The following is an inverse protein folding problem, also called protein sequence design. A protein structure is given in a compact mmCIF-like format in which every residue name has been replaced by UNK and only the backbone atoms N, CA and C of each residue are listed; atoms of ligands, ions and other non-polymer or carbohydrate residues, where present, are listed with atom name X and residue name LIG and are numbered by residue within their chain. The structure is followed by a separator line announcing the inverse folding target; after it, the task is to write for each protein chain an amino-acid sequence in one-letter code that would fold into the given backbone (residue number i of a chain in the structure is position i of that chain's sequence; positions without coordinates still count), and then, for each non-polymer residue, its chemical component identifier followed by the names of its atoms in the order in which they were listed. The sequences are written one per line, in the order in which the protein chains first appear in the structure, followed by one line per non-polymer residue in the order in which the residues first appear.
data_IF_169773265715
#
_entry.id   IF_169773265715
#
_cell.length_a   1.000
_cell.length_b   1.000
_cell.length_c   1.000
_cell.angle_alpha   90.00
_cell.angle_beta   90.00
_cell.angle_gamma   90.00
#
_symmetry.space_group_name_H-M   'P 1'
#
loop_
_entity.id
_entity.type
_entity.pdbx_description
1 polymer ?
#
# COMPACT_ATOMS: atom_id res chain seq x y z
N UNK A 1 -74.15 -17.53 -16.57
CA UNK A 1 -75.20 -16.29 -16.45
C UNK A 1 -74.38 -14.98 -16.09
N UNK A 2 -74.19 -13.98 -16.52
CA UNK A 2 -73.26 -13.70 -17.36
C UNK A 2 -72.48 -11.81 -17.46
N UNK A 3 -71.21 -11.83 -17.82
CA UNK A 3 -70.94 -10.71 -18.77
C UNK A 3 -71.19 -9.68 -18.56
N UNK A 4 -69.67 -8.83 -18.71
CA UNK A 4 -69.27 -7.40 -19.53
C UNK A 4 -68.40 -6.68 -18.78
N UNK A 5 -67.25 -5.74 -19.65
CA UNK A 5 -66.86 -5.64 -20.79
C UNK A 5 -65.71 -5.05 -20.47
N UNK A 6 -64.27 -5.10 -20.91
CA UNK A 6 -63.72 -4.10 -21.23
C UNK A 6 -63.93 -3.20 -21.83
N UNK A 7 -63.39 -1.77 -21.94
CA UNK A 7 -62.61 -2.28 -23.24
C UNK A 7 -61.26 -0.78 -22.30
N UNK A 8 -60.27 -1.30 -23.53
CA UNK A 8 -58.95 -0.96 -23.67
C UNK A 8 -58.72 0.32 -23.81
N UNK A 9 -57.64 1.06 -23.15
CA UNK A 9 -57.63 2.68 -23.40
C UNK A 9 -55.76 2.68 -23.00
N UNK A 10 -54.73 2.70 -24.34
CA UNK A 10 -53.94 3.13 -24.31
C UNK A 10 -52.73 3.25 -23.33
N UNK A 11 -51.23 3.37 -23.92
CA UNK A 11 -49.92 3.22 -23.08
C UNK A 11 -49.30 4.75 -23.50
N UNK A 12 -49.31 4.88 -22.49
CA UNK A 12 -48.38 6.20 -22.18
C UNK A 12 -47.15 6.26 -20.91
N UNK A 13 -46.17 6.21 -20.97
CA UNK A 13 -45.43 5.89 -19.89
C UNK A 13 -44.98 6.86 -18.57
N UNK A 14 -45.10 7.41 -17.56
CA UNK A 14 -44.81 8.24 -16.47
C UNK A 14 -43.24 8.06 -16.13
N UNK A 15 -42.40 8.90 -17.27
CA UNK A 15 -40.78 9.35 -16.43
C UNK A 15 -40.49 8.87 -15.62
N UNK A 16 -39.04 8.45 -15.11
CA UNK A 16 -37.95 8.38 -14.24
C UNK A 16 -37.88 9.07 -13.32
N UNK A 17 -37.86 8.30 -11.96
CA UNK A 17 -37.20 8.85 -10.42
C UNK A 17 -38.58 9.31 -9.41
N UNK A 18 -39.05 8.87 -8.24
CA UNK A 18 -39.92 9.07 -7.29
C UNK A 18 -39.04 8.31 -6.33
N UNK A 19 -38.28 8.04 -5.71
CA UNK A 19 -38.12 7.30 -4.88
C UNK A 19 -39.04 8.47 -3.24
N UNK A 20 -39.62 7.58 -2.89
CA UNK A 20 -40.71 8.16 -1.50
C UNK A 20 -39.63 8.40 -0.43
N UNK A 21 -39.59 9.25 -0.67
CA UNK A 21 -38.94 10.69 1.24
C UNK A 21 -39.79 10.05 2.44
N UNK A 22 -39.28 9.78 3.01
CA UNK A 22 -40.08 9.52 4.45
C UNK A 22 -39.83 10.78 5.54
N UNK A 23 -40.39 11.71 5.98
CA UNK A 23 -40.29 12.88 6.12
C UNK A 23 -39.22 13.08 7.35
N UNK A 24 -37.77 13.89 7.40
CA UNK A 24 -37.45 13.56 8.77
C UNK A 24 -37.64 14.65 9.82
N UNK A 25 -37.49 14.12 11.08
CA UNK A 25 -37.12 14.36 12.34
C UNK A 25 -36.43 15.24 12.59
N UNK A 26 -36.47 16.30 13.39
CA UNK A 26 -35.83 17.76 13.89
C UNK A 26 -34.47 16.74 14.27
N UNK A 27 -33.32 17.46 13.61
CA UNK A 27 -32.49 17.85 14.82
C UNK A 27 -31.51 17.34 15.84
N UNK A 28 -30.49 16.65 15.11
CA UNK A 28 -28.96 15.75 15.48
C UNK A 28 -28.25 15.83 14.07
N UNK A 29 -27.61 16.88 13.88
CA UNK A 29 -26.05 16.41 13.21
C UNK A 29 -24.93 15.97 13.95
N UNK A 30 -25.55 14.33 12.90
CA UNK A 30 -24.49 13.67 13.31
C UNK A 30 -23.50 13.54 12.50
N UNK A 31 -22.23 13.85 13.33
CA UNK A 31 -20.69 14.40 13.06
C UNK A 31 -20.15 13.00 11.90
N UNK A 32 -20.36 11.77 11.44
CA UNK A 32 -20.25 11.05 10.38
C UNK A 32 -21.31 10.83 9.21
N UNK A 33 -21.96 12.00 8.61
CA UNK A 33 -22.61 12.00 7.64
C UNK A 33 -21.91 12.46 6.48
N UNK A 34 -21.34 11.60 5.46
CA UNK A 34 -20.40 11.66 4.19
C UNK A 34 -21.64 13.71 3.44
N UNK A 35 -20.62 14.24 3.47
CA UNK A 35 -21.29 15.38 2.89
C UNK A 35 -21.73 15.06 1.37
N UNK A 36 -22.40 15.98 0.74
CA UNK A 36 -22.85 15.44 -0.74
C UNK A 36 -21.72 15.95 -1.83
N UNK A 37 -20.53 16.71 -1.27
CA UNK A 37 -19.66 16.69 -1.65
C UNK A 37 -18.42 16.20 -1.51
N UNK A 38 -18.43 15.02 -0.88
CA UNK A 38 -17.30 13.80 -0.75
C UNK A 38 -17.29 12.88 -1.60
N UNK A 39 -16.41 12.29 -1.55
CA UNK A 39 -16.25 10.70 -2.99
C UNK A 39 -16.91 9.99 -2.25
N UNK A 40 -17.49 9.82 -3.46
CA UNK A 40 -18.83 8.64 -3.34
C UNK A 40 -17.87 7.24 -2.94
N UNK A 41 -18.93 6.58 -1.71
CA UNK A 41 -18.20 5.19 -1.33
C UNK A 41 -17.15 4.18 -2.21
N UNK A 42 -16.26 3.82 -1.60
CA UNK A 42 -15.41 3.22 -2.51
C UNK A 42 -16.10 2.09 -3.03
N UNK A 43 -15.99 1.54 -4.57
CA UNK A 43 -16.33 0.85 -5.06
C UNK A 43 -16.53 -0.48 -4.36
N UNK A 44 -17.24 -0.88 -3.80
CA UNK A 44 -17.69 -2.42 -3.09
C UNK A 44 -16.80 -3.74 -4.15
N UNK A 45 -16.08 -4.52 -3.10
CA UNK A 45 -15.46 -5.42 -3.49
C UNK A 45 -15.91 -6.09 -4.73
N UNK A 46 -15.29 -6.98 -6.20
CA UNK A 46 -16.24 -7.47 -6.27
C UNK A 46 -16.73 -8.67 -5.89
N UNK A 47 -18.46 -8.74 -5.37
CA UNK A 47 -19.37 -9.43 -4.94
C UNK A 47 -19.11 -11.02 -5.42
N UNK A 48 -18.01 -11.41 -6.32
CA UNK A 48 -17.76 -12.88 -6.69
C UNK A 48 -16.61 -13.43 -5.93
N UNK A 49 -15.87 -12.45 -4.95
CA UNK A 49 -14.62 -13.16 -4.07
C UNK A 49 -15.08 -13.00 -2.25
N UNK A 50 -15.25 -14.34 -1.51
CA UNK A 50 -15.08 -14.11 -0.66
C UNK A 50 -14.59 -13.11 0.16
N UNK A 51 -15.19 -11.89 0.93
CA UNK A 51 -14.78 -11.08 2.07
C UNK A 51 -12.84 -11.55 2.37
N UNK A 52 -12.86 -12.61 2.89
CA UNK A 52 -11.96 -13.14 3.80
C UNK A 52 -10.91 -13.46 2.89
N UNK A 53 -10.73 -14.21 1.51
CA UNK A 53 -10.18 -14.26 0.40
C UNK A 53 -9.41 -12.96 0.18
N UNK A 54 -10.44 -11.84 0.06
CA UNK A 54 -9.84 -10.31 -0.29
C UNK A 54 -9.61 -9.78 0.71
N UNK A 55 -9.78 -9.90 2.34
CA UNK A 55 -8.64 -9.15 3.17
C UNK A 55 -7.51 -9.99 3.41
N UNK A 56 -7.37 -11.31 2.99
CA UNK A 56 -6.31 -12.17 3.29
C UNK A 56 -5.66 -11.98 2.01
N UNK A 57 -5.99 -11.43 1.04
CA UNK A 57 -4.72 -10.50 -0.43
C UNK A 57 -4.48 -9.42 0.21
N UNK A 58 -4.30 -8.52 1.29
CA UNK A 58 -4.53 -7.40 1.27
C UNK A 58 -3.30 -8.42 2.75
N UNK A 59 -3.66 -8.64 3.60
CA UNK A 59 -3.08 -9.17 4.79
C UNK A 59 -1.00 -9.47 4.07
N UNK A 60 -1.63 -10.17 3.08
CA UNK A 60 -0.11 -10.65 2.63
C UNK A 60 0.87 -9.67 2.43
N UNK A 61 0.11 -8.99 1.27
CA UNK A 61 0.83 -7.88 0.90
C UNK A 61 1.33 -6.39 1.34
N UNK A 62 0.77 -6.25 2.69
CA UNK A 62 1.02 -4.95 3.42
C UNK A 62 0.62 -5.32 5.28
N UNK A 63 0.62 -6.49 5.81
CA UNK A 63 0.77 -6.49 6.82
C UNK A 63 2.01 -7.56 7.23
N UNK A 64 1.77 -9.07 6.71
CA UNK A 64 2.86 -10.21 6.77
C UNK A 64 2.77 -10.91 5.86
N UNK A 65 3.83 -11.30 4.81
CA UNK A 65 3.67 -12.03 3.99
C UNK A 65 4.09 -13.60 3.69
N UNK A 66 4.95 -14.10 5.04
CA UNK A 66 4.70 -15.26 4.97
C UNK A 66 4.61 -15.92 6.04
N UNK A 67 3.39 -15.14 6.82
CA UNK A 67 2.63 -15.99 8.18
C UNK A 67 2.05 -17.31 7.49
N UNK A 68 2.23 -18.03 8.42
CA UNK A 68 1.62 -19.40 8.79
C UNK A 68 -0.04 -18.57 9.37
N UNK A 69 -0.90 -18.43 8.80
CA UNK A 69 -2.29 -17.67 9.07
C UNK A 69 -2.90 -18.40 10.22
N UNK A 70 -3.38 -19.89 10.09
CA UNK A 70 -3.58 -20.89 11.17
C UNK A 70 -3.24 -20.46 12.52
N UNK A 71 -1.43 -20.91 12.42
CA UNK A 71 -0.50 -21.06 13.67
C UNK A 71 -0.88 -19.30 13.60
N UNK A 72 -1.11 -18.77 13.78
CA UNK A 72 -1.30 -17.14 13.98
C UNK A 72 -2.24 -17.04 14.77
N UNK A 73 -3.74 -17.50 13.96
CA UNK A 73 -4.81 -17.46 14.81
C UNK A 73 -4.95 -18.04 15.89
N UNK A 74 -4.26 -19.47 15.79
CA UNK A 74 -4.39 -20.08 17.27
C UNK A 74 -3.71 -19.65 18.31
N UNK A 75 -2.60 -19.38 18.22
CA UNK A 75 -1.40 -18.50 18.98
C UNK A 75 -2.22 -17.52 19.47
N UNK A 76 -2.32 -16.71 18.67
CA UNK A 76 -3.54 -15.26 18.55
C UNK A 76 -4.72 -15.17 20.12
N UNK A 77 -5.26 -16.72 19.31
CA UNK A 77 -6.54 -16.94 20.23
C UNK A 77 -5.77 -16.95 21.73
N UNK A 78 -5.51 -17.90 21.66
CA UNK A 78 -4.62 -18.61 23.05
C UNK A 78 -3.72 -17.63 24.02
N UNK A 79 -3.48 -16.39 23.59
CA UNK A 79 -2.85 -15.34 23.85
C UNK A 79 -3.60 -14.64 25.17
N UNK A 80 -3.18 -14.53 26.74
CA UNK A 80 -3.86 -14.05 27.65
C UNK A 80 -3.96 -12.44 27.68
N UNK A 81 -4.70 -11.98 27.11
CA UNK A 81 -4.90 -10.22 27.22
C UNK A 81 -4.93 -9.53 28.73
N UNK A 82 -5.30 -10.12 29.54
CA UNK A 82 -5.25 -9.93 30.95
C UNK A 82 -4.12 -9.68 31.80
N UNK A 83 -3.00 -10.20 30.67
CA UNK A 83 -1.95 -10.49 31.30
C UNK A 83 -0.97 -8.94 30.73
N UNK A 84 -0.39 -8.25 31.47
CA UNK A 84 0.40 -7.26 31.21
C UNK A 84 1.60 -7.88 30.75
N UNK A 85 2.10 -6.62 29.58
CA UNK A 85 3.09 -7.18 28.35
C UNK A 85 4.34 -7.58 28.95
N UNK A 86 4.26 -7.11 30.76
CA UNK A 86 5.69 -7.30 31.33
C UNK A 86 5.87 -8.44 32.15
N UNK A 87 4.77 -8.83 32.29
CA UNK A 87 4.77 -10.20 32.85
C UNK A 87 4.18 -11.36 32.43
N UNK A 88 4.47 -10.72 31.03
CA UNK A 88 4.08 -11.95 30.26
C UNK A 88 6.01 -12.22 28.97
N UNK A 89 5.90 -13.33 30.17
CA UNK A 89 7.79 -13.50 29.57
C UNK A 89 8.04 -13.51 27.86
N UNK A 90 7.26 -12.68 27.00
CA UNK A 90 7.05 -13.25 25.57
C UNK A 90 8.52 -13.46 25.00
N UNK A 91 9.17 -14.09 24.46
CA UNK A 91 9.86 -13.76 23.27
C UNK A 91 9.67 -12.76 22.73
N UNK A 92 10.87 -12.36 21.60
CA UNK A 92 10.83 -11.33 20.52
C UNK A 92 9.78 -11.69 19.48
N UNK A 93 9.78 -12.94 19.47
CA UNK A 93 9.07 -13.75 17.82
C UNK A 93 7.41 -13.28 18.12
N UNK A 94 7.17 -14.15 19.46
CA UNK A 94 5.74 -14.24 20.38
C UNK A 94 5.44 -12.43 20.53
N UNK A 95 5.86 -11.53 20.65
CA UNK A 95 5.43 -10.25 20.24
C UNK A 95 5.41 -10.10 19.17
N UNK A 96 6.29 -9.89 18.39
CA UNK A 96 5.70 -10.20 16.90
C UNK A 96 4.68 -10.81 16.20
N UNK A 97 4.52 -11.85 16.17
CA UNK A 97 3.36 -12.65 16.04
C UNK A 97 1.81 -11.98 16.86
N UNK A 98 2.14 -11.57 17.77
CA UNK A 98 1.00 -10.96 18.64
C UNK A 98 0.42 -9.28 17.61
N UNK A 99 1.61 -8.78 17.14
CA UNK A 99 1.55 -7.61 16.75
C UNK A 99 0.88 -7.73 15.20
N UNK A 100 1.39 -9.03 14.91
CA UNK A 100 0.68 -9.19 13.68
C UNK A 100 -0.92 -9.88 13.27
N UNK A 101 -1.06 -10.23 14.69
CA UNK A 101 -2.54 -11.12 14.67
C UNK A 101 -3.27 -9.81 15.23
N UNK A 102 -3.02 -8.80 16.02
CA UNK A 102 -3.90 -7.34 16.14
C UNK A 102 -4.45 -6.76 14.90
N UNK A 103 -3.32 -6.64 14.31
CA UNK A 103 -3.33 -6.21 12.52
C UNK A 103 -3.94 -6.44 12.09
N UNK A 104 -4.24 -7.98 11.86
CA UNK A 104 -4.82 -8.89 11.27
C UNK A 104 -6.68 -8.65 11.62
N UNK A 105 -6.71 -8.80 13.14
CA UNK A 105 -8.23 -8.36 13.66
C UNK A 105 -8.63 -7.09 13.30
N UNK A 106 -7.59 -6.25 13.31
CA UNK A 106 -7.80 -4.50 12.72
C UNK A 106 -8.44 -4.48 11.73
N UNK A 107 -8.23 -5.29 10.67
CA UNK A 107 -8.16 -5.18 9.48
C UNK A 107 -9.47 -5.73 8.43
N UNK A 108 -9.93 -6.55 9.57
CA UNK A 108 -11.03 -7.53 8.91
C UNK A 108 -12.08 -7.21 9.97
N UNK A 109 -13.56 -6.87 9.57
CA UNK A 109 -14.37 -5.98 10.62
C UNK A 109 -15.46 -7.15 10.89
N UNK A 110 -15.63 -7.36 12.17
CA UNK A 110 -16.57 -8.28 13.28
C UNK A 110 -15.47 -9.16 13.44
N UNK A 111 -13.59 -9.59 12.88
CA UNK A 111 -12.86 -10.92 12.96
C UNK A 111 -13.13 -11.20 14.45
N UNK A 112 -12.58 -10.56 15.18
CA UNK A 112 -12.31 -10.91 16.60
C UNK A 112 -13.54 -11.93 16.89
N UNK A 113 -14.77 -10.79 17.41
CA UNK A 113 -16.12 -11.57 17.45
C UNK A 113 -16.23 -13.17 16.94
N UNK A 114 -16.32 -12.65 15.95
CA UNK A 114 -16.60 -14.13 14.82
C UNK A 114 -15.71 -15.30 15.40
N UNK A 115 -13.96 -14.82 15.76
CA UNK A 115 -13.01 -16.14 16.38
C UNK A 115 -13.44 -16.73 17.78
N UNK A 116 -13.91 -15.55 18.84
CA UNK A 116 -14.34 -16.18 19.85
C UNK A 116 -15.74 -17.29 19.50
N UNK A 117 -16.64 -16.56 18.72
CA UNK A 117 -17.61 -16.98 19.14
C UNK A 117 -17.80 -18.46 18.42
N UNK A 118 -16.88 -18.54 17.01
CA UNK A 118 -16.94 -19.86 16.48
C UNK A 118 -16.31 -21.26 16.97
N UNK A 119 -16.65 -22.10 16.32
CA UNK A 119 -16.13 -23.99 16.56
C UNK A 119 -14.61 -23.42 15.77
N UNK A 120 -13.64 -24.80 16.10
CA UNK A 120 -12.66 -24.89 16.00
C UNK A 120 -12.40 -24.83 14.40
N UNK A 121 -13.41 -25.96 14.06
CA UNK A 121 -13.90 -25.89 12.56
C UNK A 121 -13.89 -24.82 11.73
N UNK A 122 -14.56 -23.55 12.31
CA UNK A 122 -14.82 -22.54 11.48
C UNK A 122 -13.55 -21.89 11.71
N UNK A 123 -12.89 -21.54 13.19
CA UNK A 123 -11.65 -20.95 12.83
C UNK A 123 -10.68 -21.11 12.00
N UNK A 124 -10.70 -22.86 11.61
CA UNK A 124 -9.85 -23.49 10.79
C UNK A 124 -10.37 -22.75 9.48
N UNK A 125 -11.36 -22.76 9.05
CA UNK A 125 -12.08 -22.42 7.64
C UNK A 125 -11.88 -21.02 7.69
N UNK A 126 -11.83 -20.07 8.14
CA UNK A 126 -11.36 -18.44 8.33
C UNK A 126 -9.82 -18.22 7.89
N UNK A 127 -9.28 -19.06 8.85
CA UNK A 127 -7.79 -19.06 8.57
C UNK A 127 -7.73 -19.39 7.30
N UNK A 128 -8.16 -20.72 6.40
CA UNK A 128 -7.83 -21.31 5.40
C UNK A 128 -8.60 -20.00 4.40
N UNK A 129 -9.86 -19.87 4.34
CA UNK A 129 -9.96 -18.77 3.63
C UNK A 129 -8.39 -16.97 3.38
N UNK A 130 -8.51 -16.66 4.46
CA UNK A 130 -7.07 -15.39 4.30
C UNK A 130 -6.25 -16.04 4.05
N UNK A 131 -5.71 -17.46 4.39
CA UNK A 131 -4.28 -17.90 3.64
C UNK A 131 -4.68 -18.12 2.46
N UNK A 132 -5.95 -18.46 1.82
CA UNK A 132 -6.00 -18.51 0.34
C UNK A 132 -5.90 -17.53 -0.23
N UNK A 133 -6.44 -16.45 0.38
CA UNK A 133 -5.95 -15.18 -0.17
C UNK A 133 -4.86 -14.47 -0.16
N UNK A 134 -4.09 -14.70 0.66
CA UNK A 134 -2.59 -13.92 0.84
C UNK A 134 -1.77 -14.94 -0.31
N UNK A 135 -2.35 -15.71 -0.64
CA UNK A 135 -1.60 -17.28 -1.54
C UNK A 135 -1.77 -16.84 -2.93
N UNK A 136 -2.98 -16.87 -2.90
CA UNK A 136 -3.53 -15.64 -4.63
C UNK A 136 -3.30 -14.55 -4.83
N UNK A 137 -3.02 -13.37 -3.73
CA UNK A 137 -2.86 -12.18 -4.08
C UNK A 137 -0.80 -12.40 -4.03
N UNK A 138 -0.34 -12.57 -3.61
CA UNK A 138 1.35 -13.38 -4.25
C UNK A 138 1.28 -13.58 -5.42
N UNK A 139 0.76 -14.88 -6.05
CA UNK A 139 1.01 -15.75 -7.20
C UNK A 139 0.54 -14.89 -8.40
N UNK A 140 -0.64 -13.92 -8.07
CA UNK A 140 -1.48 -12.58 -9.33
C UNK A 140 0.31 -11.65 -9.54
N UNK A 141 0.78 -11.58 -8.09
CA UNK A 141 1.87 -10.09 -8.30
C UNK A 141 3.06 -10.95 -9.30
N UNK A 142 3.30 -12.02 -8.66
CA UNK A 142 4.56 -12.63 -9.05
C UNK A 142 4.43 -13.29 -10.58
N UNK A 143 3.34 -13.41 -10.91
CA UNK A 143 2.62 -13.88 -12.28
C UNK A 143 2.71 -12.33 -13.48
N UNK A 144 2.51 -11.24 -12.65
CA UNK A 144 2.35 -10.15 -13.62
C UNK A 144 3.99 -9.49 -13.60
N UNK A 145 4.46 -9.63 -12.96
CA UNK A 145 5.79 -8.87 -12.36
C UNK A 145 6.54 -9.33 -13.56
N UNK A 146 6.75 -10.67 -13.62
CA UNK A 146 7.69 -12.36 -14.28
C UNK A 146 8.03 -11.58 -15.54
N UNK A 147 7.08 -10.37 -16.18
CA UNK A 147 7.17 -10.16 -17.78
C UNK A 147 8.20 -8.48 -17.49
N UNK A 148 7.32 -7.79 -17.25
CA UNK A 148 7.93 -6.24 -16.75
C UNK A 148 8.78 -5.64 -16.05
N UNK A 149 9.20 -6.62 -15.46
CA UNK A 149 10.55 -5.90 -14.54
C UNK A 149 11.90 -6.27 -15.58
N UNK A 150 11.55 -6.98 -16.68
CA UNK A 150 12.53 -6.70 -18.05
C UNK A 150 12.82 -5.67 -18.49
N UNK A 151 11.40 -5.19 -18.66
CA UNK A 151 11.46 -3.63 -19.59
C UNK A 151 11.98 -2.94 -18.87
N UNK A 152 12.06 -3.03 -17.14
CA UNK A 152 12.32 -1.89 -16.70
C UNK A 152 14.01 -1.56 -16.41
N UNK A 153 14.91 -3.04 -16.90
CA UNK A 153 16.33 -2.94 -16.12
C UNK A 153 16.86 -2.61 -17.67
N UNK A 154 16.51 -1.92 -18.32
CA UNK A 154 17.38 -1.43 -19.49
C UNK A 154 17.07 -2.39 -20.92
N UNK A 155 18.30 -2.37 -21.86
CA UNK A 155 18.25 -2.88 -23.34
C UNK A 155 18.98 -4.46 -22.12
N UNK A 156 18.76 -5.35 -22.64
CA UNK A 156 19.20 -6.84 -22.29
C UNK A 156 19.86 -7.55 -23.50
N UNK A 157 21.34 -7.96 -22.87
CA UNK A 157 21.88 -8.86 -23.90
C UNK A 157 22.75 -9.83 -23.31
N UNK A 158 22.70 -11.01 -24.03
CA UNK A 158 21.40 -11.42 -24.42
C UNK A 158 19.85 -10.69 -24.32
N UNK A 159 18.96 -11.07 -25.31
CA UNK A 159 17.68 -10.92 -24.82
C UNK A 159 16.92 -11.66 -23.72
N UNK A 160 16.17 -11.29 -22.74
CA UNK A 160 15.29 -12.30 -22.06
C UNK A 160 14.28 -12.52 -22.30
N UNK A 161 13.66 -13.76 -22.67
CA UNK A 161 11.88 -13.78 -22.66
C UNK A 161 11.58 -13.97 -21.51
N UNK A 162 10.06 -12.97 -21.62
CA UNK A 162 9.57 -12.55 -20.65
C UNK A 162 8.95 -13.79 -19.67
N UNK A 163 8.48 -14.63 -20.12
CA UNK A 163 7.85 -15.67 -19.73
C UNK A 163 8.69 -16.63 -19.26
N UNK A 164 9.72 -16.57 -19.33
CA UNK A 164 11.02 -17.64 -19.05
C UNK A 164 11.82 -17.09 -18.13
N UNK A 165 12.38 -18.05 -16.78
CA UNK A 165 13.10 -17.60 -15.97
C UNK A 165 14.50 -18.27 -15.19
N UNK A 166 15.04 -19.12 -16.40
CA UNK A 166 15.79 -19.86 -16.09
C UNK A 166 17.16 -19.25 -16.49
N UNK A 167 17.34 -18.58 -17.55
CA UNK A 167 18.19 -17.60 -18.28
C UNK A 167 18.63 -16.13 -17.65
N UNK A 168 17.83 -15.74 -16.43
CA UNK A 168 17.51 -14.89 -15.24
C UNK A 168 18.47 -15.41 -14.48
N UNK A 169 18.75 -14.10 -13.12
CA UNK A 169 19.12 -14.37 -12.06
C UNK A 169 20.65 -14.25 -12.84
N UNK A 170 21.45 -15.29 -11.65
CA UNK A 170 23.43 -15.12 -12.54
C UNK A 170 23.80 -15.89 -13.23
N UNK A 171 22.76 -15.87 -14.34
CA UNK A 171 23.31 -16.87 -15.52
C UNK A 171 23.17 -15.59 -16.61
N UNK A 172 22.40 -14.29 -16.64
CA UNK A 172 22.43 -13.19 -17.35
C UNK A 172 23.30 -11.84 -16.64
N UNK A 173 24.21 -11.42 -17.47
CA UNK A 173 24.86 -10.05 -16.46
C UNK A 173 23.95 -9.31 -16.39
N UNK A 174 22.95 -8.63 -17.02
CA UNK A 174 22.33 -7.19 -16.13
C UNK A 174 21.78 -7.74 -14.86
N UNK A 175 20.76 -8.86 -14.71
CA UNK A 175 20.16 -9.94 -13.90
C UNK A 175 21.05 -9.72 -12.72
N UNK A 176 22.05 -10.58 -12.95
CA UNK A 176 23.24 -11.30 -12.28
C UNK A 176 23.52 -9.95 -11.32
N UNK A 177 24.06 -8.97 -12.12
CA UNK A 177 24.69 -7.74 -11.03
C UNK A 177 23.70 -7.05 -10.40
N UNK A 178 22.24 -7.08 -10.97
CA UNK A 178 21.28 -6.51 -10.20
C UNK A 178 20.73 -7.18 -8.65
N UNK A 179 21.37 -8.61 -8.80
CA UNK A 179 21.07 -9.42 -7.49
C UNK A 179 22.57 -9.55 -7.12
N UNK A 180 23.79 -9.37 -7.67
CA UNK A 180 24.75 -9.33 -6.53
C UNK A 180 24.70 -8.61 -5.39
N UNK A 181 25.05 -8.59 -3.95
CA UNK A 181 25.24 -8.16 -3.11
C UNK A 181 26.60 -7.17 -3.14
N UNK A 182 26.21 -6.14 -2.89
CA UNK A 182 28.02 -4.77 -2.98
C UNK A 182 29.13 -5.27 -1.86
N UNK A 183 28.81 -6.19 -1.43
CA UNK A 183 30.49 -6.87 -0.68
C UNK A 183 31.16 -7.68 -1.68
N UNK A 184 30.77 -8.12 -2.87
CA UNK A 184 30.63 -9.13 -4.03
C UNK A 184 30.94 -8.25 -4.90
N UNK A 185 32.27 -8.24 -5.77
CA UNK A 185 32.63 -7.96 -7.11
C UNK A 185 32.03 -8.16 -8.40
N UNK A 186 31.19 -8.37 -8.92
CA UNK A 186 30.37 -8.85 -10.41
C UNK A 186 31.12 -8.44 -11.33
N UNK A 187 32.41 -7.73 -10.83
CA UNK A 187 33.05 -7.72 -12.67
C UNK A 187 33.95 -8.82 -12.90
N UNK A 188 34.46 -9.34 -11.02
CA UNK A 188 35.22 -10.73 -11.07
C UNK A 188 34.36 -11.81 -11.62
N UNK A 189 35.32 -12.69 -12.50
CA UNK A 189 34.58 -13.77 -13.36
C UNK A 189 34.38 -14.90 -12.38
N UNK A 190 35.32 -15.63 -11.42
CA UNK A 190 35.55 -16.03 -10.47
C UNK A 190 34.35 -16.27 -9.91
N UNK A 191 33.74 -15.14 -9.44
CA UNK A 191 32.37 -14.71 -8.26
C UNK A 191 31.37 -15.36 -9.62
N UNK A 192 31.73 -14.10 -10.16
CA UNK A 192 30.00 -14.89 -11.66
C UNK A 192 30.22 -16.04 -11.66
N UNK A 193 31.13 -16.68 -12.15
CA UNK A 193 31.21 -18.25 -12.06
C UNK A 193 30.75 -19.25 -10.56
N UNK A 194 31.06 -18.77 -9.70
CA UNK A 194 30.65 -19.66 -8.64
C UNK A 194 29.11 -19.43 -8.38
N UNK A 195 28.69 -18.10 -8.25
CA UNK A 195 27.22 -17.92 -8.11
C UNK A 195 26.52 -18.58 -9.16
N UNK A 196 26.96 -18.86 -10.65
CA UNK A 196 25.79 -19.32 -11.60
C UNK A 196 25.88 -20.93 -11.60
N UNK A 197 27.16 -21.28 -10.81
CA UNK A 197 27.36 -23.04 -10.19
C UNK A 197 26.47 -23.31 -9.05
N UNK A 198 25.98 -22.03 -8.50
CA UNK A 198 25.69 -22.58 -7.14
C UNK A 198 26.68 -23.04 -6.12
N UNK A 199 28.34 -22.76 -6.55
CA UNK A 199 29.31 -23.21 -5.37
C UNK A 199 29.06 -22.10 -4.15
N UNK A 200 28.80 -20.59 -4.33
CA UNK A 200 28.68 -19.95 -3.65
C UNK A 200 27.25 -19.27 -3.76
N UNK A 201 27.11 -19.37 -2.42
CA UNK A 201 25.25 -18.92 -1.73
C UNK A 201 25.35 -17.72 -1.59
N UNK A 202 24.39 -17.10 -1.96
CA UNK A 202 23.80 -15.69 -1.04
C UNK A 202 23.02 -15.49 -0.34
N UNK A 203 23.13 -15.30 1.31
CA UNK A 203 22.17 -15.51 2.41
C UNK A 203 21.10 -14.29 1.65
N UNK A 204 19.59 -14.94 2.02
CA UNK A 204 18.89 -13.51 1.75
C UNK A 204 18.90 -12.15 2.65
N UNK A 205 20.16 -12.53 3.56
CA UNK A 205 20.49 -11.31 4.93
C UNK A 205 21.30 -10.34 4.25
N UNK A 206 22.34 -10.99 2.75
CA UNK A 206 22.80 -10.17 2.11
C UNK A 206 22.05 -9.55 0.60
N UNK A 207 21.87 -7.93 1.16
CA UNK A 207 20.81 -7.31 0.24
C UNK A 207 21.45 -6.98 -1.45
N UNK A 208 20.89 -7.37 -2.37
CA UNK A 208 21.69 -7.02 -3.64
C UNK A 208 21.40 -5.49 -4.39
N UNK A 209 22.38 -5.34 -5.19
CA UNK A 209 22.31 -3.90 -5.31
C UNK A 209 21.51 -3.07 -5.89
N UNK A 210 20.00 -3.62 -6.21
CA UNK A 210 19.18 -3.21 -6.89
C UNK A 210 18.37 -2.33 -5.69
N UNK A 211 18.66 -2.56 -4.33
CA UNK A 211 17.48 -1.75 -3.53
C UNK A 211 18.72 -0.64 -2.99
N UNK A 212 19.64 -0.51 -3.58
CA UNK A 212 20.34 0.81 -3.66
C UNK A 212 19.66 1.60 -4.51
N UNK A 213 19.72 3.11 -4.39
CA UNK A 213 19.38 4.33 -5.81
C UNK A 213 20.72 3.46 -6.35
N UNK A 214 20.39 4.23 -7.95
CA UNK A 214 21.70 4.26 -9.04
C UNK A 214 22.31 3.35 -8.90
N UNK A 215 22.70 2.21 -8.05
CA UNK A 215 22.89 0.62 -8.35
C UNK A 215 24.11 0.83 -7.15
N UNK A 216 24.31 1.88 -6.33
CA UNK A 216 25.59 2.28 -6.01
C UNK A 216 25.53 1.89 -4.25
N UNK A 217 26.64 1.50 -3.43
CA UNK A 217 26.80 1.22 -2.50
C UNK A 217 27.94 2.00 -1.65
N UNK A 218 28.00 2.33 -0.89
CA UNK A 218 28.92 3.32 0.36
C UNK A 218 29.02 2.65 1.76
N UNK A 219 30.31 1.85 1.06
CA UNK A 219 30.54 1.11 2.74
C UNK A 219 30.52 2.06 4.40
N UNK A 220 31.27 3.19 3.75
CA UNK A 220 31.45 4.10 5.03
C UNK A 220 29.51 5.05 5.58
N UNK A 221 28.73 4.90 4.50
CA UNK A 221 27.39 5.23 4.43
C UNK A 221 26.00 4.55 3.97
N UNK A 222 26.04 3.55 4.92
CA UNK A 222 25.36 2.30 4.52
C UNK A 222 23.82 2.95 4.19
N UNK A 223 23.26 3.18 4.45
CA UNK A 223 22.18 4.31 4.22
C UNK A 223 21.85 5.24 3.22
N UNK A 224 23.19 5.38 2.90
CA UNK A 224 23.09 6.53 1.57
C UNK A 224 22.16 5.61 0.15
N UNK A 225 20.76 6.25 -0.19
CA UNK A 225 20.33 5.68 -1.47
C UNK A 225 19.59 4.34 -0.81
N UNK A 226 19.68 3.58 -0.12
CA UNK A 226 19.47 2.44 -0.06
C UNK A 226 17.63 2.19 0.25
N UNK A 227 16.68 1.51 -0.76
CA UNK A 227 15.88 1.61 -0.44
C UNK A 227 14.93 2.45 -1.36
N UNK A 228 15.97 3.19 -2.40
CA UNK A 228 15.61 3.90 -3.28
C UNK A 228 15.75 3.87 -4.35
N UNK A 229 16.20 2.69 -4.92
CA UNK A 229 16.24 2.67 -6.64
C UNK A 229 14.71 2.57 -6.91
N UNK A 230 14.76 2.98 -7.98
CA UNK A 230 13.27 3.23 -8.98
C UNK A 230 12.60 2.48 -9.39
N UNK A 231 13.02 0.85 -9.71
CA UNK A 231 12.92 -0.49 -10.16
C UNK A 231 12.03 -0.82 -8.99
N UNK A 232 12.70 -0.39 -7.54
CA UNK A 232 11.62 -0.98 -6.19
C UNK A 232 10.25 -0.12 -6.35
N UNK A 233 10.32 1.26 -6.64
CA UNK A 233 8.63 2.10 -7.60
C UNK A 233 7.98 1.70 -8.12
N UNK A 234 8.74 0.77 -9.42
CA UNK A 234 7.91 0.47 -10.33
C UNK A 234 7.58 -0.49 -9.84
N UNK A 235 7.84 -1.65 -9.26
CA UNK A 235 7.59 -2.77 -8.87
C UNK A 235 6.11 -2.72 -7.56
N UNK A 236 6.11 -1.24 -6.97
CA UNK A 236 5.47 -0.95 -5.76
C UNK A 236 4.51 -0.47 -6.75
N UNK A 237 4.50 0.29 -7.74
CA UNK A 237 3.36 1.00 -8.14
C UNK A 237 2.56 0.00 -8.81
N UNK A 238 3.45 -1.01 -9.48
CA UNK A 238 2.89 -2.37 -10.39
C UNK A 238 1.55 -3.00 -9.12
N UNK A 239 2.09 -3.30 -8.45
CA UNK A 239 1.45 -4.15 -7.14
C UNK A 239 0.59 -3.78 -6.34
N UNK A 240 0.66 -2.22 -5.73
CA UNK A 240 -0.19 -1.40 -5.17
C UNK A 240 -1.71 -0.32 -6.01
N UNK A 241 -0.87 0.08 -7.24
CA UNK A 241 -1.58 1.43 -7.96
C UNK A 241 -2.03 0.86 -8.83
N UNK A 242 -1.25 0.73 -9.78
CA UNK A 242 -1.82 0.38 -11.37
C UNK A 242 -0.95 -0.29 -12.27
N UNK A 243 -0.95 -2.01 -12.97
CA UNK A 243 0.12 -1.70 -13.64
C UNK A 243 0.85 -0.14 -14.87
N UNK A 244 -0.22 0.04 -14.94
CA UNK A 244 -0.76 1.34 -15.58
C UNK A 244 -0.13 2.51 -15.04
N UNK A 245 0.21 2.39 -13.84
CA UNK A 245 0.90 4.01 -13.12
C UNK A 245 2.34 3.68 -13.30
N UNK A 246 3.09 2.73 -13.86
CA UNK A 246 4.39 2.57 -14.19
C UNK A 246 5.10 3.37 -15.08
N UNK A 247 4.47 3.99 -16.16
CA UNK A 247 4.65 4.99 -17.18
C UNK A 247 3.01 5.91 -16.98
N UNK A 248 3.92 7.53 -16.66
CA UNK A 248 2.59 8.30 -15.94
C UNK A 248 1.57 9.01 -17.07
N UNK A 249 1.02 7.63 -17.87
CA UNK A 249 -0.41 8.17 -18.58
C UNK A 249 -1.07 7.17 -18.16
N UNK A 250 -1.88 8.00 -17.51
CA UNK A 250 -3.66 7.16 -16.84
C UNK A 250 -4.62 6.52 -17.66
N UNK A 251 -4.34 5.05 -17.85
CA UNK A 251 -4.81 4.25 -18.63
C UNK A 251 -6.10 3.55 -17.65
N UNK A 252 -5.93 3.30 -16.39
CA UNK A 252 -6.44 2.56 -15.64
C UNK A 252 -7.92 2.38 -15.73
N UNK A 253 -8.35 1.16 -15.86
CA UNK A 253 -9.88 1.03 -16.23
C UNK A 253 -10.67 0.30 -14.62
N UNK A 254 -9.44 0.20 -13.54
CA UNK A 254 -9.90 -0.31 -12.34
C UNK A 254 -9.11 0.16 -11.36
N UNK A 255 -9.60 0.26 -9.89
CA UNK A 255 -9.12 0.83 -8.51
C UNK A 255 -7.62 0.05 -8.55
N UNK A 256 -6.98 0.43 -8.18
CA UNK A 256 -5.34 0.03 -7.58
C UNK A 256 -5.45 -0.58 -5.87
N UNK A 257 -4.83 -1.77 -6.18
CA UNK A 257 -4.94 -2.43 -4.62
C UNK A 257 -5.41 -1.44 -3.10
N UNK A 258 -3.89 -0.33 -3.00
CA UNK A 258 -4.20 0.39 -2.75
C UNK A 258 -5.31 1.28 -1.84
N UNK A 259 -5.87 1.65 -3.52
CA UNK A 259 -7.15 2.03 -3.00
C UNK A 259 -8.38 1.26 -3.07
N UNK A 260 -8.51 0.56 -3.00
CA UNK A 260 -9.43 -0.65 -2.75
C UNK A 260 -9.49 -1.34 -1.28
N UNK A 261 -8.13 -1.23 -1.07
CA UNK A 261 -8.03 -1.23 0.55
C UNK A 261 -7.68 -0.11 1.47
N UNK A 262 -7.55 0.95 0.96
CA UNK A 262 -7.74 2.68 1.68
C UNK A 262 -6.49 2.33 2.18
N UNK A 263 -5.50 2.66 1.47
CA UNK A 263 -4.44 2.88 1.75
C UNK A 263 -3.99 4.00 1.77
N UNK A 264 -3.22 4.77 2.28
CA UNK A 264 -3.42 6.53 2.49
C UNK A 264 -1.46 6.93 2.64
N UNK A 265 -1.32 5.50 3.21
CA UNK A 265 1.05 6.06 3.67
C UNK A 265 1.43 4.11 3.51
N UNK A 266 2.01 4.07 3.11
CA UNK A 266 3.40 3.19 3.38
C UNK A 266 3.28 2.23 4.13
N UNK A 267 3.39 1.26 4.28
CA UNK A 267 3.66 0.56 5.50
C UNK A 267 5.34 -0.22 5.43
N UNK A 268 5.81 -0.58 6.43
CA UNK A 268 6.89 -1.17 6.36
C UNK A 268 7.23 -2.74 5.49
N UNK A 269 5.83 -3.12 5.96
CA UNK A 269 5.77 -4.54 5.21
C UNK A 269 5.52 -4.58 3.77
N UNK A 270 4.69 -3.99 3.21
CA UNK A 270 4.66 -3.30 2.26
C UNK A 270 5.54 -3.35 0.83
N UNK A 271 6.50 -2.42 1.55
CA UNK A 271 7.90 -2.48 0.92
C UNK A 271 8.79 -3.32 1.17
N UNK A 272 8.53 -4.29 2.12
CA UNK A 272 9.25 -5.38 2.17
C UNK A 272 9.13 -6.35 1.15
N UNK A 273 7.61 -6.70 1.02
CA UNK A 273 6.90 -7.74 0.26
C UNK A 273 7.25 -7.01 -1.26
N UNK A 274 6.69 -5.94 -1.31
CA UNK A 274 7.76 -5.49 -2.83
C UNK A 274 8.92 -5.82 -3.52
N UNK A 275 9.76 -5.48 -2.66
CA UNK A 275 11.14 -5.59 -2.85
C UNK A 275 11.95 -7.38 -3.14
N UNK A 276 10.79 -8.50 -2.21
CA UNK A 276 11.04 -9.59 -2.76
C UNK A 276 10.53 -10.22 -3.74
N UNK A 277 9.23 -9.38 -4.28
CA UNK A 277 8.78 -10.02 -5.17
C UNK A 277 9.69 -8.97 -6.64
N UNK A 278 10.25 -8.17 -6.08
CA UNK A 278 11.41 -7.76 -7.51
C UNK A 278 12.42 -8.86 -7.67
N UNK A 279 13.02 -9.06 -6.42
CA UNK A 279 13.79 -9.79 -5.95
C UNK A 279 13.82 -11.28 -6.54
N UNK A 280 12.36 -11.48 -6.61
CA UNK A 280 12.44 -13.07 -6.71
C UNK A 280 11.38 -12.85 -8.84
N UNK A 281 11.32 -11.93 -9.12
CA UNK A 281 11.05 -11.81 -10.41
C UNK A 281 12.60 -11.71 -11.15
N UNK A 282 13.67 -10.61 -10.98
CA UNK A 282 14.69 -11.19 -11.54
C UNK A 282 15.22 -11.96 -11.33
N UNK A 283 15.28 -13.27 -9.98
CA UNK A 283 15.82 -14.33 -10.16
C UNK A 283 15.73 -15.34 -11.09
N UNK A 284 16.56 -16.87 -11.36
CA UNK A 284 16.27 -17.89 -12.18
C UNK A 284 15.07 -19.07 -11.72
N UNK A 285 15.15 -18.84 -9.63
CA UNK A 285 13.96 -19.58 -9.80
C UNK A 285 12.49 -20.03 -10.21
N UNK A 286 12.16 -20.90 -10.75
CA UNK A 286 10.87 -21.10 -10.67
C UNK A 286 9.43 -21.21 -10.10
N UNK A 287 9.85 -21.34 -8.89
CA UNK A 287 8.77 -20.96 -7.85
C UNK A 287 9.05 -20.52 -7.05
N UNK A 288 7.90 -19.85 -5.75
CA UNK A 288 8.19 -18.88 -4.67
C UNK A 288 7.51 -19.96 -3.79
N UNK A 289 8.73 -20.33 -3.17
CA UNK A 289 8.45 -21.13 -2.05
C UNK A 289 9.44 -20.46 -0.83
N UNK A 290 8.75 -20.62 0.54
CA UNK A 290 9.19 -20.45 1.65
C UNK A 290 10.70 -21.69 2.10
N UNK A 291 10.82 -22.41 1.71
CA UNK A 291 11.76 -23.02 1.66
C UNK A 291 13.29 -23.23 1.02
N UNK A 292 12.95 -22.21 -0.34
CA UNK A 292 13.54 -21.81 -1.84
C UNK A 292 14.75 -21.71 -1.19
N UNK A 293 16.38 -22.46 -0.53
CA UNK A 293 17.57 -21.84 -0.39
C UNK A 293 17.90 -21.43 -1.32
N UNK A 294 17.68 -21.16 -2.75
CA UNK A 294 18.28 -20.32 -3.77
C UNK A 294 17.70 -19.09 -3.92
N UNK A 295 16.47 -18.99 -3.69
CA UNK A 295 16.58 -17.48 -3.36
C UNK A 295 16.56 -16.84 -1.97
N UNK A 296 16.12 -18.01 -0.83
CA UNK A 296 16.11 -17.31 0.65
C UNK A 296 14.96 -16.13 0.88
N UNK A 297 14.03 -16.00 0.12
CA UNK A 297 13.09 -15.09 0.21
C UNK A 297 12.18 -14.58 1.17
N UNK A 298 12.12 -15.61 2.15
CA UNK A 298 11.95 -15.36 3.66
C UNK A 298 12.61 -14.56 4.59
N UNK A 299 14.22 -15.08 4.38
CA UNK A 299 15.10 -14.36 5.02
C UNK A 299 15.09 -12.68 4.98
N UNK A 300 14.97 -12.78 3.20
CA UNK A 300 15.51 -11.54 2.80
C UNK A 300 13.96 -10.53 3.37
N UNK A 301 12.94 -10.89 3.17
CA UNK A 301 11.85 -10.32 3.37
C UNK A 301 11.71 -9.85 4.74
N UNK A 302 12.24 -10.91 5.88
CA UNK A 302 12.46 -10.72 7.72
C UNK A 302 13.63 -9.85 7.98
N UNK A 303 14.39 -9.59 7.12
CA UNK A 303 15.98 -9.09 6.98
C UNK A 303 15.70 -7.39 6.66
N UNK A 304 14.95 -6.93 5.50
CA UNK A 304 14.00 -6.09 5.66
C UNK A 304 13.54 -5.38 6.20
N UNK A 305 12.06 -6.09 6.84
CA UNK A 305 11.28 -5.90 7.50
C UNK A 305 11.78 -5.33 8.99
N UNK A 306 12.67 -5.97 9.73
CA UNK A 306 13.52 -5.54 10.49
C UNK A 306 13.65 -4.81 10.87
N UNK A 307 14.84 -4.34 9.82
CA UNK A 307 15.50 -3.13 9.55
C UNK A 307 14.35 -2.24 9.62
N UNK A 308 13.30 -1.56 8.60
CA UNK A 308 12.38 -0.66 8.95
C UNK A 308 11.50 -0.74 10.18
N UNK A 309 11.92 -1.92 10.76
CA UNK A 309 10.83 -1.95 12.46
C UNK A 309 11.92 -1.40 12.93
N UNK A 310 12.85 -1.69 13.18
CA UNK A 310 14.15 -1.33 14.13
C UNK A 310 13.79 -0.39 14.85
N UNK A 311 13.84 0.29 15.99
CA UNK A 311 13.48 1.59 16.99
C UNK A 311 14.60 2.34 16.87
N UNK A 312 15.87 1.91 16.57
CA UNK A 312 17.69 2.64 16.70
C UNK A 312 17.41 3.24 15.48
N UNK A 313 17.22 2.06 14.13
CA UNK A 313 16.90 2.74 12.67
C UNK A 313 16.19 3.80 12.57
N UNK A 314 15.05 4.63 13.74
CA UNK A 314 13.98 4.94 13.23
C UNK A 314 14.36 6.61 12.34
N UNK A 315 15.66 7.21 12.77
CA UNK A 315 16.00 8.24 12.35
C UNK A 315 15.95 8.79 10.70
N UNK A 316 16.52 7.13 10.16
CA UNK A 316 16.77 6.86 8.94
C UNK A 316 15.80 6.38 8.06
N UNK A 317 15.07 5.47 8.70
CA UNK A 317 13.67 4.97 8.09
C UNK A 317 12.14 6.20 8.34
N UNK A 318 12.10 6.88 9.35
CA UNK A 318 11.25 7.95 8.68
C UNK A 318 11.00 8.80 7.96
N UNK A 319 12.64 9.40 7.66
CA UNK A 319 12.88 10.54 5.87
C UNK A 319 12.33 9.42 4.80
N UNK A 320 12.97 8.08 4.72
CA UNK A 320 12.60 7.10 4.15
C UNK A 320 10.94 6.65 3.65
N UNK A 321 10.28 6.71 4.41
CA UNK A 321 9.41 6.32 4.17
C UNK A 321 7.96 7.86 3.78
N UNK A 322 8.67 8.64 4.62
CA UNK A 322 8.17 10.37 3.90
C UNK A 322 8.58 10.27 2.73
N UNK A 323 9.84 10.21 1.83
CA UNK A 323 9.89 10.12 0.45
C UNK A 323 9.08 9.00 -0.46
N UNK A 324 9.08 7.80 0.51
CA UNK A 324 7.77 7.02 -0.53
C UNK A 324 6.44 7.41 -0.89
N UNK A 325 6.08 7.95 0.82
CA UNK A 325 4.63 8.92 0.78
C UNK A 325 4.51 9.71 -0.31
N UNK A 326 5.73 10.43 -0.62
CA UNK A 326 6.06 11.82 -1.17
C UNK A 326 5.50 11.34 -3.15
N UNK A 327 6.10 10.15 -3.17
CA UNK A 327 5.67 9.24 -4.67
C UNK A 327 4.69 8.43 -4.96
N UNK A 328 4.17 7.74 -3.79
CA UNK A 328 3.34 6.99 -4.10
C UNK A 328 1.80 7.43 -3.56
N UNK A 329 2.01 8.77 -2.98
CA UNK A 329 0.70 8.43 -2.57
C UNK A 329 0.71 10.26 -2.06
N UNK A 330 0.97 11.40 -3.17
CA UNK A 330 1.10 12.40 -3.46
C UNK A 330 0.05 13.37 -2.96
N UNK A 331 -1.45 12.89 -3.05
CA UNK A 331 -2.30 13.20 -2.82
C UNK A 331 -2.43 13.25 -1.24
N UNK A 332 -1.87 12.20 -0.59
CA UNK A 332 -2.36 12.59 0.63
C UNK A 332 -0.46 13.09 2.05
N UNK A 333 0.11 13.24 0.99
CA UNK A 333 1.65 13.82 1.20
C UNK A 333 0.95 15.66 1.91
N UNK A 334 0.89 15.75 3.15
CA UNK A 334 0.68 17.16 3.35
C UNK A 334 1.84 18.12 2.92
N UNK A 335 2.94 18.06 2.34
CA UNK A 335 3.72 18.96 1.56
C UNK A 335 3.03 19.70 0.16
N UNK A 336 2.46 18.50 0.08
CA UNK A 336 1.61 19.32 -1.51
C UNK A 336 0.67 19.85 -1.74
N UNK A 337 -0.11 20.15 -0.45
CA UNK A 337 -1.56 20.97 -0.48
C UNK A 337 -1.58 22.35 -0.34
N UNK A 338 -0.19 23.16 -0.16
CA UNK A 338 0.15 24.51 0.12
C UNK A 338 -0.24 25.09 -1.58
N UNK A 339 -0.94 25.63 -1.68
CA UNK A 339 -1.53 26.07 -3.00
C UNK A 339 0.05 26.76 -3.37
N UNK A 340 1.19 27.14 -4.01
CA UNK A 340 2.09 27.89 -4.27
C UNK A 340 1.90 29.65 -3.70
N UNK A 341 2.49 30.20 -3.47
CA UNK A 341 2.66 31.83 -2.47
C UNK A 341 1.72 32.58 -4.19
N UNK A 342 2.60 32.03 -5.37
CA UNK A 342 2.30 32.60 -6.56
C UNK A 342 0.66 32.30 -7.04
N UNK A 343 0.35 31.46 -6.99
CA UNK A 343 -1.13 30.68 -7.20
C UNK A 343 -2.12 31.54 -7.57
N UNK A 344 -3.25 31.15 -8.52
CA UNK A 344 -4.21 32.93 -8.70
C UNK A 344 -4.89 32.57 -7.44
N UNK A 345 -5.07 31.30 -6.84
CA UNK A 345 -5.99 30.93 -5.76
C UNK A 345 -5.68 31.75 -4.59
N UNK A 346 -3.73 31.41 -4.38
CA UNK A 346 -3.20 32.68 -3.50
C UNK A 346 -3.33 34.14 -3.52
N UNK A 347 -3.17 34.43 -4.57
CA UNK A 347 -3.40 36.00 -4.71
C UNK A 347 -4.86 36.53 -4.84
N UNK A 348 -5.83 35.34 -5.10
CA UNK A 348 -7.65 35.59 -4.74
C UNK A 348 -7.58 35.60 -3.43
N UNK A 349 -7.07 34.83 -2.54
CA UNK A 349 -7.24 35.00 -1.08
C UNK A 349 -6.25 36.29 -0.36
N UNK A 350 -5.24 36.58 -0.96
CA UNK A 350 -4.57 37.96 -0.20
C UNK A 350 -5.56 38.98 -0.65
N UNK A 351 -6.23 38.96 -1.97
CA UNK A 351 -6.94 39.85 -2.71
C UNK A 351 -8.06 40.37 -1.53
N UNK A 352 -8.36 39.17 -1.28
CA UNK A 352 -9.97 39.33 -0.33
C UNK A 352 -9.66 39.70 1.03
N UNK A 353 -8.58 39.56 1.45
CA UNK A 353 -7.60 39.97 3.26
C UNK A 353 -7.52 41.48 2.93
N UNK A 354 -6.63 41.68 1.73
CA UNK A 354 -6.72 43.93 1.52
C UNK A 354 -8.05 44.46 1.26
N UNK A 355 -8.99 43.57 0.81
CA UNK A 355 -10.09 44.47 0.31
C UNK A 355 -11.09 44.16 1.97
N UNK A 356 -10.93 43.13 2.43
CA UNK A 356 -12.05 43.51 4.40
C UNK A 356 -11.09 44.24 4.77
N UNK A 357 -9.04 44.19 4.92
CA UNK A 357 -8.75 45.20 5.77
C UNK A 357 -8.94 47.04 5.92
N UNK A 358 -9.55 46.90 4.35
CA UNK A 358 -9.63 48.04 3.67
C UNK A 358 -11.30 48.83 3.88
N UNK A 359 -11.93 47.83 3.72
CA UNK A 359 -13.47 48.13 4.06
C UNK A 359 -13.60 48.20 6.07
N UNK A 360 -12.51 47.49 6.74
CA UNK A 360 -12.61 47.65 8.28
C UNK A 360 -11.72 48.90 8.24
N UNK A 361 -10.86 49.45 7.76
CA UNK A 361 -10.32 51.27 8.25
C UNK A 361 -11.43 52.09 7.17
N UNK A 362 -11.98 51.97 6.80
CA UNK A 362 -12.84 52.79 5.96
C UNK A 362 -14.38 53.09 6.76
N UNK A 363 -14.85 52.01 7.40
CA UNK A 363 -15.53 52.23 8.64
C UNK A 363 -15.03 52.65 9.56
N UNK A 364 -13.89 52.49 10.45
CA UNK A 364 -13.10 53.19 11.25
C UNK A 364 -12.94 54.75 10.97
N UNK A 365 -12.50 55.15 9.77
CA UNK A 365 -12.50 56.43 9.32
C UNK A 365 -13.64 57.17 9.46
N UNK A 366 -14.83 56.61 9.24
CA UNK A 366 -16.50 56.72 9.08
C UNK A 366 -16.69 57.61 10.33
N UNK A 367 -16.48 56.68 11.57
CA UNK A 367 -16.69 56.86 12.61
C UNK A 367 -16.44 58.17 13.25
N UNK A 368 -14.83 58.61 12.90
CA UNK A 368 -13.80 59.51 13.39
C UNK A 368 -14.29 60.56 12.51
N UNK A 369 -15.26 61.06 11.49
CA UNK A 369 -14.91 62.08 11.04
C UNK A 369 -16.62 62.93 11.59
N UNK A 370 -17.35 62.10 11.87
CA UNK A 370 -18.74 63.12 12.53
C UNK A 370 -19.02 63.67 13.75
N UNK A 371 -17.50 63.64 15.02
CA UNK A 371 -17.31 64.38 15.94
C UNK A 371 -16.64 65.72 15.79
N UNK A 372 -16.39 66.48 14.84
CA UNK A 372 -15.87 67.62 14.68
C UNK A 372 -16.75 68.72 13.75
N UNK A 373 -18.05 68.77 13.65
CA UNK A 373 -18.86 69.97 13.20
C UNK A 373 -19.90 70.01 13.64
N UNK A 374 -20.06 70.71 15.60
CA UNK A 374 -20.99 71.54 15.95
C UNK A 374 -20.20 71.81 17.47
N UNK A 375 -19.60 72.72 17.61
CA UNK A 375 -19.50 73.36 18.97
C UNK A 375 -19.42 75.10 18.75
N UNK A 376 -20.05 75.72 18.79
CA UNK A 376 -19.97 77.22 19.24
C UNK A 376 -20.62 78.39 18.50
N UNK A 377 -20.78 79.20 18.45
CA UNK A 377 -20.62 80.38 20.10
C UNK A 377 -21.74 79.25 21.61
#
# INVERSE_FOLDING_TARGET
MPNRQDPEEENVPPRYGTKTTGTPRNGQSDPDRPTSLTWGPRKRPNLHTDPLIHHGRHFGRAVYAFANIQALVLSGLNADEDSPPETQQLSSAERRELRVFKKLLAMVPDLEKRLMTSSEEDVMAIASMLQKGASSGRSDDTKSLKGVVLDWIGPLDPPLARNVKQSRGFHHDRTGFLLCPPELDWSDSDIRKQLRNKELTISGSHWPIFVYKNETYDPEAPWKGLFRNELLVKGFKHIFTSPSSVDDEPKATRSGNARIHGMTQISPAALAYTFTQVRFALSSAGVFSRTDAETDSETFYTSVLKLLEDPEEQDEVRPLILWWNQRIFPSFSTARRMAPTSSALSKIKQRRRVLMDNVAKEDCWAVGTSTSLLRNP
#
